data_IF_984220506569
#
_entry.id   IF_984220506569
#
_cell.length_a   1.000
_cell.length_b   1.000
_cell.length_c   1.000
_cell.angle_alpha   90.00
_cell.angle_beta   90.00
_cell.angle_gamma   90.00
#
_symmetry.space_group_name_H-M   'P 1'
#
loop_
_entity.id
_entity.type
_entity.pdbx_description
1 polymer ?
#
# COMPACT_ATOMS: atom_id res chain seq x y z
N UNK A 1 30.26 42.66 37.91
CA UNK A 1 30.79 42.05 36.64
C UNK A 1 29.31 41.10 36.47
N UNK A 2 28.99 41.75 35.01
CA UNK A 2 27.91 41.57 34.99
C UNK A 2 26.88 40.07 34.32
N UNK A 3 25.79 39.91 34.83
CA UNK A 3 25.33 38.57 35.01
C UNK A 3 24.75 37.74 33.74
N UNK A 4 25.37 36.87 32.89
CA UNK A 4 25.02 36.17 31.95
C UNK A 4 23.85 35.43 31.83
N UNK A 5 22.41 35.79 31.85
CA UNK A 5 20.90 35.14 31.49
C UNK A 5 21.14 33.97 29.85
N UNK A 6 21.50 32.50 30.16
CA UNK A 6 21.22 32.03 28.95
C UNK A 6 20.07 31.87 29.04
N UNK A 7 19.18 32.13 28.19
CA UNK A 7 17.63 31.83 27.70
C UNK A 7 17.86 30.48 27.05
N UNK A 8 17.59 29.83 27.33
CA UNK A 8 17.89 27.84 26.24
C UNK A 8 16.38 28.54 25.56
N UNK A 9 16.77 28.70 24.72
CA UNK A 9 15.14 28.13 24.04
C UNK A 9 14.94 26.73 23.11
N UNK A 10 13.91 25.58 24.11
CA UNK A 10 13.45 24.81 23.66
C UNK A 10 12.87 25.26 22.01
N UNK A 11 13.63 24.45 20.91
CA UNK A 11 12.67 24.31 19.61
C UNK A 11 11.68 22.97 19.97
N UNK A 12 10.76 23.21 20.44
CA UNK A 12 9.44 22.30 19.92
C UNK A 12 9.76 21.51 19.01
N UNK A 13 10.06 20.80 18.76
CA UNK A 13 9.71 19.84 16.99
C UNK A 13 8.29 19.66 17.47
N UNK A 14 7.16 20.18 16.53
CA UNK A 14 5.60 19.86 16.51
C UNK A 14 5.50 18.80 15.30
N UNK A 15 5.89 17.54 16.24
CA UNK A 15 5.01 16.18 15.16
C UNK A 15 3.24 16.79 14.36
N UNK A 16 3.44 17.15 12.80
CA UNK A 16 2.50 17.07 12.74
C UNK A 16 1.54 15.64 12.66
N UNK A 17 0.86 15.03 13.08
CA UNK A 17 -0.20 13.81 13.14
C UNK A 17 -0.72 14.19 11.48
N UNK A 18 0.24 13.38 10.51
CA UNK A 18 -0.37 13.14 9.38
C UNK A 18 -1.67 12.45 8.94
N UNK A 19 -2.97 12.84 9.37
CA UNK A 19 -3.44 12.09 9.27
C UNK A 19 -3.75 11.07 8.01
N UNK A 20 -4.52 10.07 8.03
CA UNK A 20 -5.02 9.00 7.19
C UNK A 20 -5.05 9.62 6.10
N UNK A 21 -4.75 9.86 4.91
CA UNK A 21 -5.32 10.94 4.03
C UNK A 21 -5.57 9.40 3.03
N UNK A 22 -7.18 9.54 2.46
CA UNK A 22 -7.13 8.86 1.14
C UNK A 22 -7.33 9.53 -0.02
N UNK A 23 -5.98 9.10 -1.19
CA UNK A 23 -6.19 10.12 -2.11
C UNK A 23 -5.94 9.23 -3.83
N UNK A 24 -6.72 9.82 -4.98
CA UNK A 24 -6.81 9.21 -5.90
C UNK A 24 -4.91 9.56 -6.40
N UNK A 25 -4.76 8.50 -7.07
CA UNK A 25 -3.57 8.23 -7.33
C UNK A 25 -3.05 7.83 -8.85
N UNK A 26 -2.17 7.88 -9.74
CA UNK A 26 -1.67 7.44 -11.12
C UNK A 26 -1.30 5.92 -10.50
N UNK A 27 -1.81 5.33 -10.86
CA UNK A 27 -1.34 3.69 -10.72
C UNK A 27 -0.55 3.22 -12.11
N UNK A 28 0.94 3.26 -11.68
CA UNK A 28 1.36 3.18 -13.12
C UNK A 28 1.24 1.89 -13.72
N UNK A 29 1.33 1.54 -15.26
CA UNK A 29 0.70 0.67 -15.98
C UNK A 29 1.40 -0.46 -15.41
N UNK A 30 0.67 -1.75 -15.45
CA UNK A 30 1.33 -2.82 -15.68
C UNK A 30 1.36 -3.80 -13.94
N UNK A 31 0.62 -2.86 -13.13
CA UNK A 31 -0.29 -3.24 -11.91
C UNK A 31 -1.50 -3.97 -12.08
N UNK A 32 -1.60 -5.02 -12.13
CA UNK A 32 -3.15 -5.82 -11.69
C UNK A 32 -3.68 -5.12 -12.38
N UNK A 33 -3.80 -5.34 -13.71
CA UNK A 33 -4.23 -4.61 -15.20
C UNK A 33 -5.45 -5.04 -14.77
N UNK A 34 -6.53 -3.84 -14.56
CA UNK A 34 -7.91 -4.10 -14.94
C UNK A 34 -8.76 -5.16 -13.81
N UNK A 35 -9.83 -5.90 -14.23
CA UNK A 35 -10.66 -6.67 -13.05
C UNK A 35 -9.52 -7.88 -13.01
N UNK A 36 -9.61 -8.31 -11.60
CA UNK A 36 -9.04 -9.80 -11.38
C UNK A 36 -9.80 -10.92 -10.95
N UNK A 37 -9.87 -11.80 -11.08
CA UNK A 37 -10.38 -13.08 -10.60
C UNK A 37 -9.32 -14.09 -10.23
N UNK A 38 -9.32 -14.71 -8.89
CA UNK A 38 -8.96 -15.87 -8.17
C UNK A 38 -9.43 -16.30 -7.56
N UNK A 39 -8.88 -16.80 -6.84
CA UNK A 39 -9.48 -18.04 -5.11
C UNK A 39 -9.05 -16.39 -4.41
N UNK A 40 -9.92 -16.22 -2.95
CA UNK A 40 -9.91 -15.80 -2.16
C UNK A 40 -9.82 -16.11 -1.13
N UNK A 41 -8.68 -16.37 -0.35
CA UNK A 41 -8.40 -17.40 1.20
C UNK A 41 -8.40 -16.47 2.24
N UNK A 42 -8.16 -16.62 3.61
CA UNK A 42 -7.62 -15.88 4.62
C UNK A 42 -6.92 -16.08 5.29
N UNK A 43 -6.34 -14.71 6.22
CA UNK A 43 -5.63 -15.36 7.11
C UNK A 43 -5.77 -14.26 8.42
N UNK A 44 -5.34 -14.36 10.14
CA UNK A 44 -5.16 -13.54 10.70
C UNK A 44 -3.60 -12.89 10.87
N UNK A 45 -3.94 -11.78 11.13
CA UNK A 45 -2.95 -10.61 11.38
C UNK A 45 -1.38 -11.36 12.34
N UNK A 46 -1.59 -12.19 13.23
CA UNK A 46 -0.72 -12.89 14.32
C UNK A 46 -0.76 -14.47 14.58
N UNK A 47 -0.85 -15.41 13.75
CA UNK A 47 -0.81 -16.57 14.23
C UNK A 47 -0.11 -17.76 13.46
N UNK A 48 0.70 -18.49 13.82
CA UNK A 48 1.77 -19.26 13.28
C UNK A 48 0.97 -20.21 12.61
N UNK A 49 -0.24 -20.63 12.57
CA UNK A 49 -0.89 -21.50 11.60
C UNK A 49 -1.24 -20.58 10.48
N UNK A 50 -1.05 -19.46 10.49
CA UNK A 50 -1.06 -18.36 9.07
C UNK A 50 0.43 -17.90 8.81
N UNK A 51 1.41 -18.32 9.13
CA UNK A 51 2.90 -17.82 8.67
C UNK A 51 2.64 -16.38 9.25
N UNK A 52 1.76 -15.82 10.15
CA UNK A 52 2.02 -14.38 10.13
C UNK A 52 2.24 -14.11 11.75
N UNK A 53 2.90 -12.97 11.80
CA UNK A 53 3.63 -12.41 13.07
C UNK A 53 3.02 -11.41 13.88
N UNK A 54 2.03 -10.41 13.32
CA UNK A 54 1.97 -9.35 13.65
C UNK A 54 2.13 -8.14 13.31
N UNK A 55 3.27 -8.47 12.26
CA UNK A 55 3.92 -7.31 10.84
C UNK A 55 3.80 -7.69 10.00
N UNK A 56 3.15 -6.45 8.85
CA UNK A 56 2.68 -7.55 7.50
C UNK A 56 4.08 -6.57 6.54
N UNK A 57 4.36 -7.65 5.75
CA UNK A 57 5.22 -7.48 4.32
C UNK A 57 5.42 -6.35 4.12
N UNK A 58 4.53 -4.83 4.71
CA UNK A 58 4.63 -3.40 4.33
C UNK A 58 5.34 -2.59 5.74
N UNK A 59 5.85 -3.23 6.47
CA UNK A 59 6.66 -3.09 7.55
C UNK A 59 5.88 -2.51 8.75
N UNK A 60 4.46 -2.25 8.75
CA UNK A 60 4.09 -1.96 10.03
C UNK A 60 3.20 -2.78 10.83
N UNK A 61 2.80 -3.10 11.42
CA UNK A 61 2.02 -3.28 12.81
C UNK A 61 0.86 -3.71 12.19
N UNK A 62 -0.11 -4.96 11.65
CA UNK A 62 -1.46 -4.71 11.48
C UNK A 62 -2.28 -6.04 12.36
N UNK A 63 -3.27 -5.67 12.25
CA UNK A 63 -4.46 -6.34 12.69
C UNK A 63 -5.70 -7.15 12.13
N UNK A 64 -6.65 -7.84 13.00
CA UNK A 64 -7.46 -8.89 12.31
C UNK A 64 -8.50 -7.71 11.71
N UNK A 65 -8.10 -6.91 12.16
CA UNK A 65 -9.61 -5.71 11.82
C UNK A 65 -9.22 -5.06 10.56
N UNK A 66 -8.18 -4.56 10.52
CA UNK A 66 -7.17 -3.61 9.53
C UNK A 66 -8.08 -4.61 8.18
N UNK A 67 -8.46 -3.30 7.06
CA UNK A 67 -9.41 -3.58 5.87
C UNK A 67 -8.45 -4.74 4.59
N UNK A 68 -7.29 -5.38 5.05
CA UNK A 68 -6.14 -5.59 4.41
C UNK A 68 -6.51 -7.05 3.17
N UNK A 69 -6.03 -6.74 2.16
CA UNK A 69 -5.58 -7.69 1.54
C UNK A 69 -4.09 -8.48 1.11
N UNK A 70 -3.62 -9.49 0.51
CA UNK A 70 -2.57 -9.55 0.23
C UNK A 70 -2.54 -10.67 -1.15
N UNK A 71 -2.06 -9.67 -2.17
CA UNK A 71 -1.64 -10.82 -3.62
C UNK A 71 -0.61 -11.28 -3.11
N UNK A 72 -0.37 -11.96 -4.47
CA UNK A 72 1.21 -13.35 -5.11
C UNK A 72 1.87 -11.99 -4.57
N UNK A 73 2.99 -12.47 -3.77
CA UNK A 73 4.76 -11.86 -3.20
C UNK A 73 5.12 -11.63 -4.93
N UNK A 74 5.20 -13.10 -5.22
CA UNK A 74 5.49 -13.10 -7.01
C UNK A 74 5.53 -11.81 -7.92
N UNK A 75 3.95 -11.99 -8.02
CA UNK A 75 3.42 -10.56 -8.47
C UNK A 75 3.92 -9.35 -8.22
N UNK A 76 4.25 -9.12 -7.37
CA UNK A 76 5.01 -7.76 -6.70
C UNK A 76 5.93 -7.52 -6.62
N UNK A 77 6.92 -8.45 -7.07
CA UNK A 77 8.19 -8.39 -7.70
C UNK A 77 9.24 -9.58 -6.31
N UNK A 78 8.44 -10.45 -5.71
CA UNK A 78 9.16 -11.75 -5.07
C UNK A 78 10.09 -10.98 -4.25
N UNK A 79 10.15 -9.95 -3.57
CA UNK A 79 11.31 -9.70 -2.66
C UNK A 79 10.75 -9.23 -1.18
N UNK A 80 11.40 -10.24 0.02
CA UNK A 80 11.29 -9.77 0.86
C UNK A 80 12.43 -8.77 1.99
N UNK A 81 12.03 -8.20 3.02
CA UNK A 81 13.32 -8.10 3.70
C UNK A 81 14.03 -9.41 4.01
N UNK A 82 14.16 -10.38 4.16
CA UNK A 82 14.98 -11.57 4.66
C UNK A 82 15.81 -11.50 3.06
N UNK A 83 15.28 -11.42 1.73
CA UNK A 83 15.80 -11.91 0.14
C UNK A 83 16.62 -10.87 0.00
N UNK A 84 15.97 -9.91 -0.13
CA UNK A 84 16.82 -8.07 -0.09
C UNK A 84 15.68 -6.82 -0.13
N UNK A 85 16.35 -6.08 1.11
CA UNK A 85 16.06 -5.26 1.77
C UNK A 85 15.57 -4.13 1.20
N UNK A 86 16.90 -3.83 -0.16
CA UNK A 86 16.70 -2.72 -0.95
C UNK A 86 15.30 -2.88 -2.21
N UNK A 87 15.30 -4.61 -2.89
CA UNK A 87 14.25 -4.57 -3.31
C UNK A 87 13.22 -4.84 -2.73
N UNK A 88 13.00 -5.09 -1.52
CA UNK A 88 11.73 -5.05 -0.96
C UNK A 88 11.03 -3.59 -0.28
N UNK A 89 11.95 -2.65 0.08
CA UNK A 89 12.14 -1.72 0.24
C UNK A 89 10.98 -0.82 -1.22
N UNK A 90 11.67 -1.27 -2.17
CA UNK A 90 11.21 -0.35 -3.78
C UNK A 90 9.76 -0.92 -3.99
N UNK A 91 9.77 -2.44 -3.99
CA UNK A 91 8.44 -3.11 -4.01
C UNK A 91 7.19 -2.43 -2.78
N UNK A 92 7.57 -2.77 -1.42
CA UNK A 92 6.68 -2.40 -0.51
C UNK A 92 6.26 -0.74 -0.75
N UNK A 93 6.34 0.05 -1.36
CA UNK A 93 6.15 1.35 -1.55
C UNK A 93 5.73 1.60 -2.96
N UNK A 94 6.21 0.65 -3.79
CA UNK A 94 4.68 0.63 -4.97
C UNK A 94 3.15 -0.15 -4.76
N UNK A 95 3.20 -0.80 -3.88
CA UNK A 95 2.10 -1.52 -3.80
C UNK A 95 1.07 -1.27 -2.60
N UNK A 96 1.87 -1.28 -1.68
CA UNK A 96 1.52 -0.99 -0.43
C UNK A 96 0.35 0.25 -0.03
N UNK A 97 -0.91 0.18 0.82
CA UNK A 97 -1.90 1.44 0.95
C UNK A 97 -2.57 1.28 -0.99
N UNK A 98 -2.08 0.75 -2.01
CA UNK A 98 -3.15 1.04 -2.71
C UNK A 98 -4.73 0.08 -2.44
N UNK A 99 -5.82 0.57 -2.56
CA UNK A 99 -6.68 0.25 -2.61
C UNK A 99 -7.99 -0.40 -3.48
N UNK A 100 -8.17 -1.43 -3.91
CA UNK A 100 -9.08 -2.45 -4.40
C UNK A 100 -10.32 -2.58 -3.79
N UNK A 101 -11.32 -2.87 -4.73
CA UNK A 101 -12.73 -2.74 -4.10
C UNK A 101 -12.85 -4.41 -4.70
N UNK A 102 -12.85 -5.19 -3.46
CA UNK A 102 -12.80 -6.49 -3.35
C UNK A 102 -14.39 -6.91 -3.17
N UNK A 103 -14.85 -8.23 -4.31
CA UNK A 103 -16.36 -8.69 -3.98
C UNK A 103 -15.88 -10.21 -4.01
N UNK A 104 -16.80 -10.62 -3.28
CA UNK A 104 -17.46 -12.24 -3.15
C UNK A 104 -18.42 -12.40 -3.98
N UNK A 105 -18.05 -13.04 -5.05
CA UNK A 105 -19.37 -12.84 -6.67
C UNK A 105 -20.93 -13.77 -5.68
N UNK A 106 -20.59 -14.94 -4.24
CA UNK A 106 -21.32 -15.76 -4.30
C UNK A 106 -22.20 -15.14 -3.20
N UNK A 107 -21.89 -14.19 -2.27
CA UNK A 107 -22.70 -13.22 -1.61
C UNK A 107 -22.79 -12.15 -2.56
N UNK A 108 -22.57 -11.13 -3.11
CA UNK A 108 -22.78 -9.81 -4.26
C UNK A 108 -22.28 -9.34 -3.23
N UNK A 109 -21.40 -9.35 -1.90
CA UNK A 109 -20.73 -8.00 -0.99
C UNK A 109 -19.33 -7.72 -1.62
N UNK A 110 -19.13 -6.46 -1.17
CA UNK A 110 -17.96 -6.04 -1.49
C UNK A 110 -17.54 -4.97 -0.40
N UNK A 111 -16.10 -5.15 -0.29
CA UNK A 111 -15.63 -4.27 0.48
C UNK A 111 -14.23 -3.39 0.10
N UNK A 112 -13.65 -2.30 0.23
CA UNK A 112 -12.74 -1.53 -0.10
C UNK A 112 -11.35 -2.11 0.75
N UNK A 113 -10.24 -2.58 0.26
CA UNK A 113 -9.07 -2.97 1.04
C UNK A 113 -8.03 -2.36 0.26
N UNK A 114 -7.17 -2.59 1.36
CA UNK A 114 -5.56 -2.02 0.86
C UNK A 114 -4.53 -3.07 0.75
N UNK A 115 -3.84 -3.33 -0.36
CA UNK A 115 -2.54 -4.10 -0.62
C UNK A 115 -1.94 -3.70 0.80
N UNK A 116 -1.76 -4.65 1.83
CA UNK A 116 -1.07 -4.94 3.16
C UNK A 116 -0.31 -5.66 3.60
N UNK A 117 -0.61 -6.95 2.96
CA UNK A 117 0.60 -8.15 3.07
C UNK A 117 0.89 -8.44 1.90
N UNK A 118 1.78 -9.65 1.71
CA UNK A 118 2.16 -10.12 0.47
C UNK A 118 1.48 -11.77 0.28
N UNK A 119 0.89 -12.56 0.04
CA UNK A 119 0.72 -14.33 -0.23
C UNK A 119 1.97 -14.82 -0.63
N UNK A 120 1.75 -15.72 0.26
CA UNK A 120 2.90 -16.66 -0.12
C UNK A 120 2.45 -17.30 -1.82
N UNK A 121 3.30 -17.86 -2.88
CA UNK A 121 3.32 -17.96 -3.95
C UNK A 121 2.80 -19.88 -3.58
N UNK A 122 3.53 -20.22 -2.85
CA UNK A 122 2.97 -22.00 -2.88
C UNK A 122 1.35 -22.01 -2.39
N UNK A 123 0.91 -20.99 -2.24
CA UNK A 123 -0.62 -21.56 -1.87
C UNK A 123 -1.30 -20.52 -2.81
N UNK A 124 -0.87 -19.74 -3.66
CA UNK A 124 -1.28 -19.16 -5.05
C UNK A 124 -1.45 -19.99 -5.50
N UNK A 125 -3.21 -19.69 -6.62
CA UNK A 125 -3.46 -21.22 -7.40
C UNK A 125 -3.18 -20.11 -8.57
N UNK A 126 -3.55 -18.56 -8.54
CA UNK A 126 -3.72 -18.19 -9.86
C UNK A 126 -3.03 -16.40 -9.67
N UNK A 127 -2.45 -15.78 -10.58
CA UNK A 127 -1.62 -14.58 -10.00
C UNK A 127 -2.76 -13.68 -9.74
N UNK A 128 -4.15 -13.87 -9.74
CA UNK A 128 -5.04 -12.62 -9.38
C UNK A 128 -5.78 -13.86 -7.86
N UNK A 129 -4.88 -14.53 -7.38
CA UNK A 129 -5.63 -15.12 -6.11
C UNK A 129 -4.85 -13.86 -4.79
N UNK A 130 -5.91 -13.89 -4.01
CA UNK A 130 -5.42 -13.27 -2.98
C UNK A 130 -5.62 -13.87 -1.30
N UNK A 131 -5.34 -13.23 -0.18
CA UNK A 131 -5.15 -13.50 0.95
C UNK A 131 -5.97 -12.21 1.96
N UNK A 132 -7.19 -12.64 2.16
CA UNK A 132 -7.68 -11.71 2.65
C UNK A 132 -7.70 -11.85 4.31
N UNK A 133 -7.78 -10.29 4.96
CA UNK A 133 -7.63 -10.45 6.54
C UNK A 133 -8.84 -10.91 6.63
N UNK A 134 -8.94 -11.54 7.82
CA UNK A 134 -10.45 -12.36 8.57
C UNK A 134 -11.60 -11.88 8.90
N UNK A 135 -11.25 -10.61 9.26
CA UNK A 135 -12.73 -9.49 9.68
C UNK A 135 -13.04 -9.41 8.17
N UNK A 136 -12.19 -8.74 7.14
CA UNK A 136 -12.26 -8.73 6.24
C UNK A 136 -13.24 -9.71 5.08
N UNK A 137 -12.32 -10.43 5.42
CA UNK A 137 -13.23 -12.07 4.59
C UNK A 137 -14.64 -12.14 5.20
N UNK A 138 -14.72 -12.06 6.26
CA UNK A 138 -15.81 -12.52 7.42
C UNK A 138 -16.83 -11.47 6.87
N UNK A 139 -16.93 -10.57 6.61
CA UNK A 139 -17.43 -8.92 6.23
C UNK A 139 -18.65 -9.59 4.27
N UNK A 140 -17.33 -9.53 4.01
CA UNK A 140 -17.93 -10.18 2.47
C UNK A 140 -18.81 -11.87 2.38
N UNK A 141 -17.73 -12.57 3.00
CA UNK A 141 -18.21 -14.10 2.77
C UNK A 141 -18.73 -14.80 3.65
N UNK A 142 -18.36 -14.45 5.16
CA UNK A 142 -18.87 -14.99 6.30
C UNK A 142 -18.24 -15.73 6.89
N UNK A 143 -17.69 -15.80 8.54
CA UNK A 143 -16.70 -16.59 9.05
C UNK A 143 -16.71 -18.24 8.90
N UNK A 144 -14.87 -17.92 8.56
CA UNK A 144 -14.53 -19.80 7.95
C UNK A 144 -14.61 -20.68 9.19
N UNK A 145 -14.84 -20.19 10.33
CA UNK A 145 -14.72 -20.81 11.78
C UNK A 145 -13.86 -21.52 11.95
N UNK A 146 -12.18 -21.50 11.10
CA UNK A 146 -11.21 -21.74 11.10
C UNK A 146 -10.92 -23.15 9.85
N UNK A 147 -11.85 -23.10 9.14
CA UNK A 147 -11.70 -23.97 8.10
C UNK A 147 -10.92 -23.32 6.92
N UNK A 148 -9.71 -23.78 6.54
CA UNK A 148 -8.70 -23.06 5.19
C UNK A 148 -9.19 -23.59 3.95
N UNK A 149 -10.15 -24.33 3.64
CA UNK A 149 -10.89 -24.73 2.68
C UNK A 149 -12.05 -23.84 2.44
N UNK A 150 -12.96 -23.43 3.46
CA UNK A 150 -13.53 -22.49 3.16
C UNK A 150 -12.92 -20.77 2.65
N UNK A 151 -13.03 -20.86 1.36
CA UNK A 151 -12.17 -19.69 0.36
C UNK A 151 -13.49 -19.19 -0.64
N UNK A 152 -13.24 -18.18 -0.96
CA UNK A 152 -14.10 -17.80 -1.90
C UNK A 152 -13.52 -17.97 -3.55
N UNK A 153 -14.42 -18.61 -4.10
CA UNK A 153 -14.10 -19.04 -5.12
C UNK A 153 -14.43 -18.08 -6.14
N UNK A 154 -13.64 -17.83 -7.31
CA UNK A 154 -14.01 -16.49 -8.23
C UNK A 154 -13.82 -15.14 -7.45
N UNK A 155 -13.08 -14.62 -6.43
CA UNK A 155 -13.12 -13.52 -5.89
C UNK A 155 -13.12 -12.84 -6.88
N UNK A 156 -13.26 -11.57 -6.82
CA UNK A 156 -13.36 -10.45 -8.04
C UNK A 156 -12.80 -8.87 -7.09
N UNK A 157 -11.65 -8.59 -8.18
CA UNK A 157 -10.87 -7.47 -7.45
C UNK A 157 -10.35 -6.28 -7.73
N UNK A 158 -10.56 -4.98 -8.42
CA UNK A 158 -9.76 -4.59 -9.03
C UNK A 158 -9.24 -3.38 -8.21
N UNK A 159 -8.49 -2.57 -8.63
CA UNK A 159 -7.58 -1.33 -7.94
C UNK A 159 -8.25 -0.15 -8.24
N UNK A 160 -8.49 0.94 -7.53
CA UNK A 160 -9.43 2.07 -7.66
C UNK A 160 -9.21 3.00 -8.04
N UNK A 161 -7.45 3.02 -8.65
CA UNK A 161 -7.26 4.46 -8.26
C UNK A 161 -6.61 5.27 -7.45
N UNK A 162 -6.80 4.75 -5.72
CA UNK A 162 -6.24 5.13 -4.48
C UNK A 162 -6.04 4.57 -3.62
N UNK A 163 -4.94 5.56 -3.14
CA UNK A 163 -4.20 4.90 -1.68
C UNK A 163 -4.61 5.64 -0.43
N UNK A 164 -4.44 4.58 0.44
CA UNK A 164 -4.79 5.35 2.00
C UNK A 164 -3.24 5.51 2.64
N UNK A 165 -3.06 5.88 2.71
CA UNK A 165 -1.47 6.36 3.30
C UNK A 165 -1.40 5.66 5.11
N UNK A 166 -2.35 5.25 6.04
CA UNK A 166 -2.09 4.67 7.05
C UNK A 166 -2.11 2.94 6.53
N UNK A 167 -2.40 2.60 5.85
CA UNK A 167 -1.53 0.78 5.22
C UNK A 167 -0.21 1.28 3.98
N UNK A 168 0.35 2.35 4.15
CA UNK A 168 1.57 2.67 2.69
C UNK A 168 2.56 2.13 3.69
N UNK A 169 3.73 1.49 2.83
CA UNK A 169 4.85 1.11 3.06
C UNK A 169 5.88 2.76 4.13
N UNK A 170 7.18 2.03 4.41
CA UNK A 170 7.72 3.68 5.09
C UNK A 170 8.19 4.25 3.63
N UNK A 171 8.53 5.23 4.03
CA UNK A 171 8.94 5.92 2.97
C UNK A 171 8.15 6.37 1.68
N UNK A 172 6.90 5.45 1.54
CA UNK A 172 6.23 5.43 -0.07
C UNK A 172 5.71 6.66 -0.24
N UNK A 173 5.30 7.19 -1.34
CA UNK A 173 4.84 8.26 -2.05
C UNK A 173 4.42 8.15 -3.21
N UNK A 174 2.71 8.45 -3.70
CA UNK A 174 1.90 8.48 -5.30
C UNK A 174 2.31 9.32 -5.37
N UNK A 175 2.32 10.07 -6.84
CA UNK A 175 1.92 11.14 -7.24
C UNK A 175 0.37 11.59 -7.14
N UNK A 176 -0.32 12.31 -7.17
CA UNK A 176 -1.79 12.14 -6.77
C UNK A 176 -2.02 12.27 -8.19
N UNK A 177 -3.20 11.94 -8.54
CA UNK A 177 -3.97 11.99 -10.14
C UNK A 177 -3.83 13.24 -9.85
N UNK A 178 -3.92 13.62 -11.45
CA UNK A 178 -3.84 15.16 -11.84
C UNK A 178 -5.11 16.04 -11.90
N UNK A 179 -4.92 16.86 -10.52
CA UNK A 179 -5.91 18.03 -10.16
C UNK A 179 -5.64 18.86 -9.52
N UNK A 180 -3.92 19.27 -8.99
CA UNK A 180 -3.92 20.05 -8.77
C UNK A 180 -3.10 20.97 -9.83
N UNK A 181 -4.07 21.94 -10.01
CA UNK A 181 -3.47 23.32 -10.60
C UNK A 181 -2.40 24.20 -10.36
N UNK A 182 -1.38 23.15 -9.61
CA UNK A 182 -0.12 23.93 -9.04
C UNK A 182 1.19 23.95 -9.87
N UNK A 183 1.33 24.98 -10.52
CA UNK A 183 2.93 24.63 -10.77
C UNK A 183 3.61 24.16 -10.09
N UNK A 184 4.25 22.98 -10.42
CA UNK A 184 5.56 22.80 -9.26
C UNK A 184 5.54 22.17 -8.36
N UNK A 185 4.50 22.06 -7.65
CA UNK A 185 4.87 21.67 -6.48
C UNK A 185 4.57 19.97 -6.34
N UNK A 186 4.33 19.66 -5.35
CA UNK A 186 4.65 17.80 -4.75
C UNK A 186 3.20 17.21 -5.64
N UNK A 187 3.34 16.50 -6.83
CA UNK A 187 2.24 15.82 -7.31
C UNK A 187 2.34 16.51 -8.36
N UNK A 188 3.28 17.70 -8.83
CA UNK A 188 2.39 18.36 -10.14
C UNK A 188 3.62 17.51 -10.96
N UNK A 189 2.75 17.84 -12.62
CA UNK A 189 3.46 16.95 -13.87
C UNK A 189 5.03 17.87 -13.73
N UNK A 190 5.91 17.26 -14.37
CA UNK A 190 7.34 17.39 -14.52
C UNK A 190 7.36 17.03 -15.94
N UNK A 191 8.71 17.31 -16.30
CA UNK A 191 9.43 16.35 -17.51
C UNK A 191 11.07 17.01 -17.34
N UNK A 192 11.64 17.27 -16.62
CA UNK A 192 12.73 17.32 -16.22
C UNK A 192 13.45 18.62 -17.01
N UNK A 193 12.57 19.32 -17.91
CA UNK A 193 13.25 20.25 -18.87
C UNK A 193 12.20 21.36 -19.27
N UNK A 194 11.24 21.68 -19.01
CA UNK A 194 10.19 22.81 -19.34
C UNK A 194 9.64 23.33 -18.07
N UNK A 195 9.41 22.14 -17.26
CA UNK A 195 7.82 21.69 -16.33
C UNK A 195 8.73 21.39 -14.92
N UNK A 196 9.64 22.30 -14.57
CA UNK A 196 10.26 21.60 -12.94
C UNK A 196 9.71 22.12 -12.04
N UNK A 197 10.24 21.03 -11.33
CA UNK A 197 9.56 21.40 -9.25
C UNK A 197 9.46 22.15 -8.38
N UNK A 198 9.64 22.56 -7.80
CA UNK A 198 9.76 23.31 -6.91
C UNK A 198 10.85 23.03 -6.22
N UNK A 199 11.69 24.63 -5.76
CA UNK A 199 13.17 23.66 -4.74
C UNK A 199 12.75 22.81 -3.70
N UNK A 200 13.43 21.54 -3.46
CA UNK A 200 13.35 20.63 -2.93
C UNK A 200 12.64 19.23 -3.69
N UNK A 201 12.10 19.13 -4.81
CA UNK A 201 11.34 18.30 -4.96
C UNK A 201 12.27 18.01 -6.69
N UNK A 202 12.35 16.44 -7.40
CA UNK A 202 12.93 16.07 -8.22
C UNK A 202 11.43 15.41 -9.04
N UNK A 203 11.49 15.65 -10.12
CA UNK A 203 11.17 15.01 -11.46
C UNK A 203 11.04 13.76 -11.48
N UNK A 204 10.21 12.96 -10.98
CA UNK A 204 10.82 11.46 -11.28
C UNK A 204 10.52 11.05 -12.72
N UNK A 205 10.98 10.49 -12.99
CA UNK A 205 11.23 9.54 -14.93
C UNK A 205 10.42 8.53 -14.25
N UNK A 206 9.52 6.98 -15.29
CA UNK A 206 9.12 8.05 -16.91
C UNK A 206 7.92 8.67 -16.89
N UNK A 207 7.25 8.81 -15.50
CA UNK A 207 5.77 9.20 -15.41
C UNK A 207 5.57 10.58 -15.23
N UNK A 208 6.81 11.72 -14.89
CA UNK A 208 6.99 12.86 -14.96
C UNK A 208 6.31 13.74 -13.73
N UNK A 209 6.70 13.29 -12.69
CA UNK A 209 5.62 13.93 -11.24
C UNK A 209 6.86 14.82 -10.46
N UNK A 210 6.50 15.59 -9.61
CA UNK A 210 7.15 16.00 -8.33
C UNK A 210 7.36 15.60 -7.39
N UNK A 211 8.26 14.65 -6.64
CA UNK A 211 8.03 14.13 -5.30
C UNK A 211 9.77 14.79 -4.60
N UNK A 212 9.16 14.94 -3.67
CA UNK A 212 10.21 15.14 -2.01
C UNK A 212 10.99 13.81 -2.12
N UNK A 213 10.52 13.11 -2.61
CA UNK A 213 11.41 11.47 -2.19
C UNK A 213 11.61 11.21 -3.66
N UNK A 214 13.46 10.65 -3.45
CA UNK A 214 13.84 10.18 -4.95
C UNK A 214 12.87 8.75 -4.74
N UNK A 215 12.17 8.11 -5.23
CA UNK A 215 11.24 6.88 -5.74
C UNK A 215 11.96 7.16 -6.90
N UNK A 216 12.87 6.83 -7.91
CA UNK A 216 12.96 6.20 -9.04
C UNK A 216 12.27 4.76 -9.40
N UNK A 217 10.73 5.55 -9.94
CA UNK A 217 10.28 3.80 -10.49
C UNK A 217 10.81 3.93 -11.62
N UNK A 218 11.24 2.67 -11.46
CA UNK A 218 12.74 2.13 -12.14
C UNK A 218 12.67 2.05 -13.43
#
# INVERSE_FOLDING_TARGET
MPSLITLSMMVGTLATSVVADVYNVNVPSGFFPGPQSGIGSWYRASTGQDSTNGNSWCGYKYYNSDPLFAPSLKAMGGATYNSSPDAWRQQTRKYCGLEAKVTDPTTGKSQLMYIGDSFDDQWVRTPASIDIMIDAFSNIHGNPNGDKNNVIKGVQWELTGRVNTKYAAPGASWPPASGGSGTGGLGAKCDGQTKLCNSGLTCLSPDGVCSDKACNWG
#
